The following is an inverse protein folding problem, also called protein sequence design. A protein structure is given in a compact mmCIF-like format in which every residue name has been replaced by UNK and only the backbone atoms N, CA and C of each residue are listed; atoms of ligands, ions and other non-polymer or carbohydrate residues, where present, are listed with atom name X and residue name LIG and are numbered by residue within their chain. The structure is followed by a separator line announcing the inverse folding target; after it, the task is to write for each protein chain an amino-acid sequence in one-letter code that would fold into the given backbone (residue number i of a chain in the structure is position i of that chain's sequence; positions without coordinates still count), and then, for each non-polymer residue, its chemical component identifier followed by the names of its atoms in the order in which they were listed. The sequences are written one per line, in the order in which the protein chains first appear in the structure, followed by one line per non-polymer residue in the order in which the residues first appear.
data_IF_254757294579
#
_entry.id   IF_254757294579
#
_cell.length_a   1.000
_cell.length_b   1.000
_cell.length_c   1.000
_cell.angle_alpha   90.00
_cell.angle_beta   90.00
_cell.angle_gamma   90.00
#
_symmetry.space_group_name_H-M   'P 1'
#
loop_
_entity.id
_entity.type
_entity.pdbx_description
1 polymer ?
#
# COMPACT_ATOMS: atom_id res chain seq x y z
N UNK A 1 -23.25 -5.51 11.70
CA UNK A 1 -21.93 -6.08 11.68
C UNK A 1 -20.37 -5.25 11.76
N UNK A 2 -19.89 -5.16 13.01
CA UNK A 2 -18.74 -4.32 12.84
C UNK A 2 -17.69 -5.38 12.37
N UNK A 3 -17.07 -5.13 11.88
CA UNK A 3 -15.70 -6.13 10.97
C UNK A 3 -14.55 -5.55 12.34
N UNK A 4 -14.52 -6.84 13.02
CA UNK A 4 -12.84 -5.98 13.41
C UNK A 4 -11.98 -6.30 12.35
N UNK A 5 -11.53 -5.37 12.07
CA UNK A 5 -10.55 -4.98 11.20
C UNK A 5 -9.45 -5.80 11.99
N UNK A 6 -8.99 -6.71 11.59
CA UNK A 6 -7.55 -7.59 12.20
C UNK A 6 -6.74 -6.59 11.70
N UNK A 7 -5.46 -5.70 12.55
CA UNK A 7 -4.34 -5.39 12.39
C UNK A 7 -3.51 -6.10 11.04
N UNK A 8 -3.32 -5.24 10.17
CA UNK A 8 -3.00 -6.28 9.15
C UNK A 8 -3.73 -7.09 7.70
N UNK A 9 -5.30 -6.46 7.55
CA UNK A 9 -6.00 -6.90 7.11
C UNK A 9 -5.55 -6.27 5.68
N UNK A 10 -5.50 -6.93 4.73
CA UNK A 10 -5.39 -7.08 3.60
C UNK A 10 -7.07 -6.31 2.33
N UNK A 11 -6.67 -4.95 1.88
CA UNK A 11 -7.11 -3.89 1.30
C UNK A 11 -7.40 -4.51 -0.13
N UNK A 12 -8.71 -3.91 -0.64
CA UNK A 12 -8.59 -4.17 -2.16
C UNK A 12 -8.24 -3.26 -2.96
N UNK A 13 -7.15 -3.05 -4.16
CA UNK A 13 -6.94 -2.01 -4.54
C UNK A 13 -6.43 -2.32 -5.82
N UNK A 14 -7.33 -0.92 -6.99
CA UNK A 14 -7.12 -1.32 -8.28
C UNK A 14 -5.87 -1.78 -9.09
N UNK A 15 -4.95 -1.17 -8.39
CA UNK A 15 -3.82 -1.68 -9.08
C UNK A 15 -2.75 -2.82 -8.56
N UNK A 16 -3.78 -3.97 -7.42
CA UNK A 16 -2.75 -4.65 -6.76
C UNK A 16 -2.49 -5.97 -7.73
N UNK A 17 -1.27 -6.17 -8.30
CA UNK A 17 -0.55 -7.44 -8.83
C UNK A 17 -0.12 -6.61 -10.42
N UNK A 18 -0.42 -5.10 -10.43
CA UNK A 18 0.11 -4.83 -11.42
C UNK A 18 1.12 -4.11 -11.34
N UNK A 19 2.19 -3.11 -12.16
CA UNK A 19 3.35 -2.26 -12.19
C UNK A 19 2.41 -1.21 -12.09
N UNK A 20 3.78 -0.78 -11.25
CA UNK A 20 3.26 1.21 -10.57
C UNK A 20 4.53 1.40 -10.48
N UNK A 21 4.52 2.86 -10.42
CA UNK A 21 5.47 3.62 -10.12
C UNK A 21 4.91 4.60 -9.41
N UNK A 22 5.83 4.74 -8.33
CA UNK A 22 5.76 6.17 -6.90
C UNK A 22 6.21 7.54 -7.43
N UNK A 23 5.32 8.72 -7.77
CA UNK A 23 5.98 10.04 -8.62
C UNK A 23 6.43 10.54 -7.77
N UNK A 24 6.78 10.54 -6.50
CA UNK A 24 7.39 11.48 -5.40
C UNK A 24 8.85 10.97 -5.55
N UNK A 25 8.78 9.44 -5.65
CA UNK A 25 10.69 8.83 -5.29
C UNK A 25 10.85 8.42 -6.42
N UNK A 26 10.30 8.23 -7.48
CA UNK A 26 10.52 7.74 -8.76
C UNK A 26 10.88 6.41 -9.20
N UNK A 27 10.17 5.50 -8.07
CA UNK A 27 10.36 4.25 -7.73
C UNK A 27 9.48 3.28 -8.63
N UNK A 28 10.10 2.00 -9.22
CA UNK A 28 8.98 1.47 -10.04
C UNK A 28 9.05 -0.16 -9.36
N UNK A 29 7.72 -0.59 -9.82
CA UNK A 29 7.99 -2.23 -8.92
C UNK A 29 6.41 -2.79 -9.31
N UNK A 30 6.04 -3.48 -8.77
CA UNK A 30 5.19 -4.26 -8.85
C UNK A 30 4.18 -4.30 -7.02
N UNK A 31 3.07 -3.78 -7.47
CA UNK A 31 2.03 -3.40 -5.89
C UNK A 31 1.87 -5.37 -5.74
N UNK A 32 2.38 -5.37 -4.17
CA UNK A 32 2.07 -6.82 -3.95
C UNK A 32 0.92 -6.76 -3.32
N UNK A 33 0.68 -5.98 -2.50
CA UNK A 33 -0.49 -5.63 -1.32
C UNK A 33 -0.46 -4.67 -0.64
N UNK A 34 -1.68 -4.16 -0.40
CA UNK A 34 -1.69 -3.03 0.14
C UNK A 34 -2.15 -3.72 1.55
N UNK A 35 -1.95 -2.87 2.62
CA UNK A 35 -2.32 -3.83 4.17
C UNK A 35 -3.28 -2.19 4.86
N UNK A 36 -4.27 -2.47 5.93
CA UNK A 36 -4.28 -1.56 6.93
C UNK A 36 -3.79 -1.66 8.05
N UNK A 37 -2.68 -0.67 8.39
CA UNK A 37 -1.86 -0.68 9.23
C UNK A 37 -1.98 0.08 10.62
N UNK A 38 -2.24 -0.46 11.71
CA UNK A 38 -2.25 0.48 12.95
C UNK A 38 -1.54 1.36 12.97
N UNK A 39 -1.64 2.83 13.10
CA UNK A 39 -0.30 4.06 13.76
C UNK A 39 -0.87 4.09 14.70
N UNK A 40 -1.92 3.95 15.74
CA UNK A 40 -1.95 3.93 17.25
C UNK A 40 -3.25 4.88 17.32
N UNK A 41 -2.91 4.99 18.86
CA UNK A 41 -4.46 6.11 19.26
C UNK A 41 -3.90 7.26 19.73
N UNK A 42 -4.37 8.47 19.06
CA UNK A 42 -4.99 9.55 19.22
C UNK A 42 -6.28 10.24 19.30
N UNK A 43 -6.02 10.71 20.08
CA UNK A 43 -7.69 11.48 20.78
C UNK A 43 -8.44 10.34 21.39
N UNK A 44 -7.96 9.37 21.65
CA UNK A 44 -8.52 8.05 22.43
C UNK A 44 -9.14 7.53 21.37
N UNK A 45 -8.58 7.75 20.03
CA UNK A 45 -9.69 6.82 18.65
C UNK A 45 -8.04 6.50 18.21
N UNK A 46 -8.24 5.17 17.84
CA UNK A 46 -7.47 4.05 16.67
C UNK A 46 -7.03 4.36 15.83
N UNK A 47 -6.47 4.94 15.19
CA UNK A 47 -5.86 5.27 13.56
C UNK A 47 -5.39 4.55 12.46
N UNK A 48 -5.35 4.05 11.82
CA UNK A 48 -5.24 3.28 10.55
C UNK A 48 -4.78 3.90 9.88
N UNK A 49 -3.96 3.63 8.34
CA UNK A 49 -2.92 4.09 7.67
C UNK A 49 -2.99 2.95 6.23
N UNK A 50 -3.66 3.14 5.18
CA UNK A 50 -3.08 1.93 3.80
C UNK A 50 -2.11 2.23 3.52
N UNK A 51 -1.31 1.16 4.05
CA UNK A 51 0.11 1.19 3.33
C UNK A 51 0.80 0.20 2.07
N UNK A 52 1.03 0.61 1.26
CA UNK A 52 1.55 -0.35 -0.47
C UNK A 52 3.03 -0.76 -0.49
N UNK A 53 2.89 -1.84 -0.42
CA UNK A 53 3.69 -3.37 -0.39
C UNK A 53 4.04 -3.37 -1.63
N UNK A 54 5.59 -2.85 -2.23
CA UNK A 54 5.52 -3.07 -3.60
C UNK A 54 7.23 -3.58 -3.99
N UNK A 55 7.29 -4.72 -4.36
CA UNK A 55 8.32 -5.43 -4.83
C UNK A 55 9.17 -4.40 -5.74
N UNK A 56 9.99 -3.83 -6.04
CA UNK A 56 11.10 -3.03 -6.97
C UNK A 56 11.27 -3.85 -7.97
N UNK A 57 11.91 -3.46 -9.38
CA UNK A 57 12.59 -3.97 -10.07
C UNK A 57 14.06 -4.65 -9.68
N UNK A 58 14.58 -4.17 -8.73
CA UNK A 58 15.83 -4.29 -8.47
C UNK A 58 15.81 -5.46 -6.84
N UNK A 59 14.21 -6.20 -7.16
CA UNK A 59 14.14 -6.91 -6.51
C UNK A 59 14.24 -6.38 -4.76
N UNK A 60 14.60 -5.20 -4.80
CA UNK A 60 14.05 -4.65 -3.40
C UNK A 60 12.46 -4.08 -2.76
N UNK A 61 12.03 -4.90 -1.59
CA UNK A 61 10.80 -4.22 -0.99
C UNK A 61 10.74 -3.03 -0.34
N UNK A 62 9.72 -1.76 -1.26
CA UNK A 62 9.71 -0.96 -0.20
C UNK A 62 7.97 -0.43 -0.26
N UNK A 63 7.57 0.72 0.86
CA UNK A 63 6.80 0.88 1.10
C UNK A 63 5.62 2.35 0.73
N UNK A 64 4.82 2.51 0.02
CA UNK A 64 4.60 4.09 -0.57
C UNK A 64 3.07 4.11 -0.08
N UNK A 65 2.22 5.00 -0.20
CA UNK A 65 0.85 5.57 -0.40
C UNK A 65 0.27 4.77 -1.12
N UNK A 66 -0.73 4.40 -0.90
CA UNK A 66 -1.64 3.40 -1.99
C UNK A 66 -2.80 4.59 -3.07
N UNK A 67 -2.58 5.95 -2.23
CA UNK A 67 -3.37 7.02 -2.78
C UNK A 67 -2.29 7.91 -3.61
N UNK A 68 -0.90 7.77 -4.07
CA UNK A 68 0.05 8.17 -4.71
C UNK A 68 0.55 7.66 -6.19
N UNK A 69 0.39 6.04 -5.78
CA UNK A 69 1.11 5.08 -6.71
C UNK A 69 0.19 5.22 -8.11
N UNK A 70 0.98 5.26 -9.14
CA UNK A 70 0.16 5.54 -10.81
C UNK A 70 0.55 3.89 -11.35
N UNK A 71 -0.14 3.19 -12.38
CA UNK A 71 -0.10 2.51 -12.87
C UNK A 71 1.06 2.53 -13.92
N UNK A 72 2.12 1.72 -13.82
CA UNK A 72 3.43 2.08 -14.64
C UNK A 72 3.33 1.70 -16.28
N UNK A 73 3.02 2.00 -17.14
CA UNK A 73 2.90 1.87 -18.50
C UNK A 73 4.05 0.96 -19.22
N UNK A 74 3.56 -0.41 -19.04
CA UNK A 74 4.43 -1.85 -19.35
C UNK A 74 4.02 -2.68 -19.13
N UNK A 75 3.06 -3.39 -20.44
CA UNK A 75 3.04 -4.78 -20.76
C UNK A 75 3.09 -4.87 -22.05
#
# INVERSE_FOLDING_TARGET
MTRRRSAFGEVPHRLHGKQVRDPATGREGRLMAVLEEPLGVVDGRQRYAETAYVRGVDAREFTASPTTLIEAEGS
#
